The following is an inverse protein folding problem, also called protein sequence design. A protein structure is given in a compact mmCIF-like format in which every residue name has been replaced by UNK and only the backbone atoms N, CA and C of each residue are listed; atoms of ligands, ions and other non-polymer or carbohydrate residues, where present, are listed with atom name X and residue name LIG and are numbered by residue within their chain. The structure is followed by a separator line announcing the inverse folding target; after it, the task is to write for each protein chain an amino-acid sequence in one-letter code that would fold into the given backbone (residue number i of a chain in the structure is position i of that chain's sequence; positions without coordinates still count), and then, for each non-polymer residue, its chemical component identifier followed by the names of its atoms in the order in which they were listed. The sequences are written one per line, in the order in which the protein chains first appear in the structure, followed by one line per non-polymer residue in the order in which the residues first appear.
data_IF_559407655396
#
_entry.id   IF_559407655396
#
_cell.length_a   1.000
_cell.length_b   1.000
_cell.length_c   1.000
_cell.angle_alpha   90.00
_cell.angle_beta   90.00
_cell.angle_gamma   90.00
#
_symmetry.space_group_name_H-M   'P 1'
#
loop_
_entity.id
_entity.type
_entity.pdbx_description
1 polymer ?
#
# COMPACT_ATOMS: atom_id res chain seq x y z
N UNK A 1 -10.28 11.04 -5.44
CA UNK A 1 -8.70 11.83 -5.22
C UNK A 1 -7.79 10.70 -4.14
N UNK A 2 -6.93 9.93 -4.19
CA UNK A 2 -5.98 9.45 -3.39
C UNK A 2 -5.06 10.21 -2.28
N UNK A 3 -5.13 10.28 -1.05
CA UNK A 3 -4.05 10.93 -0.01
C UNK A 3 -2.49 10.70 -1.19
N UNK A 4 -1.35 11.10 -0.81
CA UNK A 4 -0.36 11.59 -1.12
C UNK A 4 0.60 10.57 -0.45
N UNK A 5 0.90 9.60 -0.60
CA UNK A 5 2.09 8.81 -0.30
C UNK A 5 3.15 9.18 0.31
N UNK A 6 3.47 9.61 1.59
CA UNK A 6 4.37 10.32 1.92
C UNK A 6 5.84 9.12 2.29
N UNK A 7 7.13 9.73 2.38
CA UNK A 7 7.85 9.13 2.59
C UNK A 7 8.19 9.25 4.49
N UNK A 8 9.24 8.72 4.73
CA UNK A 8 9.46 8.62 5.95
C UNK A 8 9.61 9.92 6.71
N UNK A 9 10.21 11.14 5.87
CA UNK A 9 10.78 12.35 6.17
C UNK A 9 9.28 13.14 5.72
N UNK A 10 8.16 13.15 5.86
CA UNK A 10 6.53 13.38 5.79
C UNK A 10 6.87 13.95 4.16
N UNK A 11 7.41 13.91 3.48
CA UNK A 11 7.52 14.52 2.25
C UNK A 11 6.74 13.58 1.00
N UNK A 12 6.45 14.16 -0.30
CA UNK A 12 5.57 13.23 -1.09
C UNK A 12 6.45 12.38 -1.38
N UNK A 13 6.38 10.73 -1.58
CA UNK A 13 6.97 10.26 -2.12
C UNK A 13 7.02 10.07 -3.53
N UNK A 14 8.36 10.42 -3.99
CA UNK A 14 8.96 10.70 -5.28
C UNK A 14 10.21 9.91 -5.92
N UNK A 15 10.31 9.49 -7.14
CA UNK A 15 10.91 8.84 -7.49
C UNK A 15 12.63 9.42 -7.28
N UNK A 16 12.61 10.15 -7.20
CA UNK A 16 14.12 11.15 -6.74
C UNK A 16 14.52 11.01 -5.33
N UNK A 17 13.20 10.75 -4.45
CA UNK A 17 13.45 10.53 -2.84
C UNK A 17 13.25 9.55 -1.83
N UNK A 18 12.94 8.55 -2.88
CA UNK A 18 12.98 6.90 -2.47
C UNK A 18 11.73 6.55 -2.36
N UNK A 19 11.13 6.72 -3.45
CA UNK A 19 10.15 5.68 -4.36
C UNK A 19 10.81 4.61 -4.47
N UNK A 20 11.13 3.62 -4.02
CA UNK A 20 11.81 2.44 -4.46
C UNK A 20 11.05 1.61 -5.64
N UNK A 21 11.50 1.69 -6.95
CA UNK A 21 10.82 0.88 -7.83
C UNK A 21 10.52 -0.29 -7.48
N UNK A 22 9.31 -0.52 -8.09
CA UNK A 22 8.48 -2.30 -7.94
C UNK A 22 9.66 -3.13 -8.25
N UNK A 23 10.39 -2.70 -9.45
CA UNK A 23 11.46 -3.68 -10.00
C UNK A 23 12.29 -3.72 -8.64
N UNK A 24 12.90 -3.35 -7.66
CA UNK A 24 13.89 -3.05 -6.58
C UNK A 24 13.02 -3.65 -5.57
N UNK A 25 11.87 -3.62 -5.02
CA UNK A 25 11.15 -4.39 -3.93
C UNK A 25 11.07 -6.06 -4.66
N UNK A 26 10.92 -6.26 -6.04
CA UNK A 26 11.36 -7.44 -6.91
C UNK A 26 12.76 -7.88 -6.41
N UNK A 27 13.36 -7.05 -6.59
CA UNK A 27 14.82 -7.75 -6.86
C UNK A 27 15.59 -7.84 -5.08
N UNK A 28 14.88 -7.20 -4.04
CA UNK A 28 14.93 -7.33 -2.52
C UNK A 28 14.08 -8.73 -2.52
N UNK A 29 13.75 -9.61 -3.06
CA UNK A 29 12.67 -10.52 -2.82
C UNK A 29 11.48 -10.74 -2.32
N UNK A 30 11.06 -9.06 -1.94
CA UNK A 30 9.69 -9.29 -1.68
C UNK A 30 8.75 -10.20 -2.04
N UNK A 31 7.79 -10.48 -1.44
CA UNK A 31 6.68 -11.49 -1.96
C UNK A 31 5.69 -10.22 -2.53
N UNK A 32 5.19 -10.74 -3.77
CA UNK A 32 4.02 -10.32 -4.47
C UNK A 32 2.90 -9.78 -3.70
N UNK A 33 2.37 -10.64 -3.04
CA UNK A 33 1.45 -10.64 -2.05
C UNK A 33 1.55 -9.72 -0.70
N UNK A 34 2.44 -9.75 -0.40
CA UNK A 34 3.28 -8.51 0.47
C UNK A 34 3.38 -7.14 0.22
N UNK A 35 3.61 -7.21 -1.02
CA UNK A 35 3.63 -5.79 -1.66
C UNK A 35 2.42 -5.22 -1.89
N UNK A 36 1.21 -6.18 -2.39
CA UNK A 36 0.04 -6.01 -2.75
C UNK A 36 -0.88 -5.58 -1.13
N UNK A 37 -0.54 -6.19 -0.36
CA UNK A 37 -1.19 -5.92 0.87
C UNK A 37 -0.67 -4.94 2.02
N UNK A 38 0.77 -4.11 1.67
CA UNK A 38 1.14 -3.32 1.97
C UNK A 38 0.74 -1.75 1.04
N UNK A 39 0.68 -1.92 -0.21
CA UNK A 39 -0.17 -0.85 -0.44
C UNK A 39 -1.30 -0.37 -0.68
N UNK A 40 -2.19 -1.39 -0.54
CA UNK A 40 -3.63 -1.84 -0.27
C UNK A 40 -4.02 -1.27 1.03
N UNK A 41 -3.21 -1.26 2.24
CA UNK A 41 -3.17 -0.58 3.09
C UNK A 41 -2.79 0.84 3.14
N UNK A 42 -2.22 1.87 2.21
CA UNK A 42 -2.01 3.11 1.90
C UNK A 42 -3.12 3.76 1.44
N UNK A 43 -4.31 4.31 2.31
CA UNK A 43 -5.31 4.77 2.15
C UNK A 43 -6.18 4.19 2.10
N UNK A 44 -6.42 3.07 2.36
CA UNK A 44 -7.27 2.61 2.72
C UNK A 44 -7.01 1.21 3.99
N UNK A 45 -8.48 1.22 4.58
CA UNK A 45 -8.43 0.11 5.90
C UNK A 45 -9.18 -0.95 5.73
N UNK A 46 -8.98 -2.03 6.00
CA UNK A 46 -10.04 -3.16 6.21
C UNK A 46 -11.29 -3.03 7.82
N UNK A 47 -12.33 -3.58 7.31
CA UNK A 47 -12.52 -3.48 9.09
C UNK A 47 -11.93 -4.26 10.04
N UNK A 48 -12.45 -3.44 11.02
CA UNK A 48 -11.40 -4.24 12.38
C UNK A 48 -9.69 -3.47 11.75
N UNK A 49 -8.95 -4.40 12.94
CA UNK A 49 -7.53 -4.16 12.74
C UNK A 49 -6.78 -4.91 11.91
N UNK A 50 -6.92 -6.21 11.35
CA UNK A 50 -6.32 -6.77 10.20
C UNK A 50 -5.45 -5.95 9.62
N UNK A 51 -4.20 -6.44 9.31
CA UNK A 51 -3.36 -5.45 8.29
C UNK A 51 -2.33 -7.07 8.03
N UNK A 52 -2.92 -7.97 8.28
CA UNK A 52 -2.46 -8.94 6.60
C UNK A 52 -3.20 -9.90 6.11
N UNK A 53 -3.55 -9.66 4.85
CA UNK A 53 -5.10 -9.90 4.53
C UNK A 53 -4.39 -10.41 2.90
N UNK A 54 -4.76 -11.78 2.23
CA UNK A 54 -4.78 -12.15 0.95
C UNK A 54 -5.44 -11.18 -0.09
N UNK A 55 -5.08 -11.65 -1.17
CA UNK A 55 -5.07 -10.55 -2.02
C UNK A 55 -6.93 -10.58 -2.54
N UNK A 56 -7.34 -11.84 -2.26
CA UNK A 56 -8.69 -12.19 -2.56
C UNK A 56 -9.74 -11.76 -1.27
N UNK A 57 -8.97 -11.53 -0.37
CA UNK A 57 -9.72 -11.04 1.08
C UNK A 57 -9.82 -9.60 0.87
N UNK A 58 -8.78 -8.88 0.29
CA UNK A 58 -8.56 -7.36 -0.02
C UNK A 58 -9.51 -7.25 -0.90
N UNK A 59 -9.68 -7.92 -1.89
CA UNK A 59 -11.06 -7.78 -3.10
C UNK A 59 -12.08 -7.95 -2.51
N UNK A 60 -12.77 -8.50 -1.84
CA UNK A 60 -14.49 -9.00 -1.05
C UNK A 60 -14.55 -7.58 -0.01
N UNK A 61 -13.08 -7.09 0.29
CA UNK A 61 -13.58 -6.41 1.44
C UNK A 61 -13.69 -4.98 0.84
N UNK A 62 -13.11 -4.35 -0.12
CA UNK A 62 -12.51 -3.25 -0.37
C UNK A 62 -13.65 -2.51 -0.84
N UNK A 63 -13.92 -1.46 -0.42
CA UNK A 63 -15.07 -0.20 -0.56
C UNK A 63 -14.09 0.90 -0.62
N UNK A 64 -15.22 2.58 -1.53
CA UNK A 64 -14.35 3.71 -1.40
C UNK A 64 -14.85 4.15 -0.32
N UNK A 65 -15.83 4.03 0.43
CA UNK A 65 -15.96 4.89 1.68
C UNK A 65 -15.31 4.57 2.52
N UNK A 66 -13.85 3.78 2.78
CA UNK A 66 -13.01 3.11 3.51
C UNK A 66 -11.71 3.56 2.97
N UNK A 67 -11.64 4.49 1.75
CA UNK A 67 -10.72 4.97 1.33
C UNK A 67 -9.77 6.55 1.83
N UNK A 68 -9.07 6.79 2.42
CA UNK A 68 -8.91 8.09 3.38
C UNK A 68 -8.93 9.28 1.85
N UNK A 69 -8.95 10.32 2.44
CA UNK A 69 -9.23 11.32 1.70
C UNK A 69 -7.58 12.68 1.23
#
# INVERSE_FOLDING_TARGET
HISLILGNDRQKMSKRHGATSLIQYREMGYLPEALFNFLALLGWAPEGEEQILSPEEIISAFTLERVAK
#
